data_IF_237640509010
#
_entry.id   IF_237640509010
#
_cell.length_a   1.000
_cell.length_b   1.000
_cell.length_c   1.000
_cell.angle_alpha   90.00
_cell.angle_beta   90.00
_cell.angle_gamma   90.00
#
_symmetry.space_group_name_H-M   'P 1'
#
loop_
_entity.id
_entity.type
_entity.pdbx_description
1 polymer ?
#
# COMPACT_ATOMS: atom_id res chain seq x y z
N UNK A 1 -20.18 1.84 -16.27
CA UNK A 1 -19.34 0.52 -16.69
C UNK A 1 -18.22 0.71 -16.33
N UNK A 2 -17.28 1.42 -16.12
CA UNK A 2 -16.15 1.65 -15.63
C UNK A 2 -15.66 0.74 -13.72
N UNK A 3 -16.84 1.07 -13.21
CA UNK A 3 -16.44 0.89 -11.73
C UNK A 3 -16.71 -0.48 -11.55
N UNK A 4 -17.74 -1.61 -12.99
CA UNK A 4 -18.16 -2.77 -12.84
C UNK A 4 -16.63 -4.05 -12.90
N UNK A 5 -15.48 -3.07 -14.24
CA UNK A 5 -14.33 -3.68 -14.50
C UNK A 5 -13.66 -3.86 -13.48
N UNK A 6 -13.67 -2.17 -12.91
CA UNK A 6 -12.30 -2.19 -11.85
C UNK A 6 -12.91 -3.21 -10.53
N UNK A 7 -14.37 -3.74 -10.12
CA UNK A 7 -14.78 -4.72 -9.27
C UNK A 7 -14.55 -6.03 -9.23
N UNK A 8 -14.72 -5.88 -10.80
CA UNK A 8 -14.38 -7.73 -11.49
C UNK A 8 -12.46 -8.01 -10.93
N UNK A 9 -12.10 -6.91 -11.95
CA UNK A 9 -10.50 -6.54 -11.80
C UNK A 9 -9.83 -6.95 -10.09
N UNK A 10 -10.23 -6.47 -8.97
CA UNK A 10 -10.49 -6.62 -8.15
C UNK A 10 -10.46 -7.79 -7.42
N UNK A 11 -11.04 -8.11 -7.91
CA UNK A 11 -11.82 -9.81 -7.20
C UNK A 11 -10.98 -10.76 -7.92
N UNK A 12 -10.59 -10.54 -8.87
CA UNK A 12 -9.70 -11.56 -10.03
C UNK A 12 -8.13 -11.64 -9.41
N UNK A 13 -8.28 -10.37 -9.17
CA UNK A 13 -6.63 -9.93 -8.65
C UNK A 13 -6.60 -10.97 -6.64
N UNK A 14 -8.01 -10.48 -6.28
CA UNK A 14 -8.18 -11.11 -4.96
C UNK A 14 -7.74 -12.47 -4.69
N UNK A 15 -8.58 -13.02 -6.30
CA UNK A 15 -8.43 -14.41 -5.99
C UNK A 15 -7.09 -15.17 -6.51
N UNK A 16 -6.23 -14.82 -6.96
CA UNK A 16 -4.88 -15.02 -7.76
C UNK A 16 -3.88 -14.81 -7.17
N UNK A 17 -4.21 -13.57 -6.02
CA UNK A 17 -3.02 -13.29 -4.58
C UNK A 17 -3.46 -14.71 -3.78
N UNK A 18 -4.22 -15.14 -3.75
CA UNK A 18 -4.85 -15.83 -2.16
C UNK A 18 -4.46 -17.55 -2.75
N UNK A 19 -4.78 -17.82 -3.84
CA UNK A 19 -4.28 -18.79 -4.42
C UNK A 19 -2.95 -19.02 -4.51
N UNK A 20 -2.21 -18.00 -5.26
CA UNK A 20 -0.42 -17.74 -4.69
C UNK A 20 -0.22 -18.24 -3.41
N UNK A 21 -0.66 -17.32 -2.23
CA UNK A 21 -0.06 -17.73 -0.49
C UNK A 21 -0.76 -18.67 -0.15
N UNK A 22 -1.21 -19.68 -0.41
CA UNK A 22 -1.91 -20.92 -0.21
C UNK A 22 -1.25 -22.17 -0.66
N UNK A 23 -0.79 -22.09 -2.08
CA UNK A 23 0.25 -22.91 -2.57
C UNK A 23 1.49 -22.40 -2.28
N UNK A 24 1.79 -21.19 -1.78
CA UNK A 24 3.48 -21.12 -1.12
C UNK A 24 3.10 -21.85 0.74
N UNK A 25 2.43 -21.44 1.23
CA UNK A 25 2.18 -21.83 2.84
C UNK A 25 2.29 -24.10 2.47
N UNK A 26 1.07 -24.25 1.67
CA UNK A 26 1.35 -25.73 1.76
C UNK A 26 2.49 -26.60 1.33
N UNK A 27 3.79 -25.98 0.60
CA UNK A 27 5.01 -26.06 0.38
C UNK A 27 5.81 -25.19 1.62
N UNK A 28 5.81 -25.40 2.25
CA UNK A 28 7.10 -25.29 3.24
C UNK A 28 6.89 -26.02 3.91
N UNK A 29 8.14 -26.25 4.39
CA UNK A 29 8.90 -27.53 4.90
C UNK A 29 8.29 -27.74 7.00
N UNK A 30 8.57 -29.13 6.85
CA UNK A 30 7.54 -29.51 8.26
C UNK A 30 8.39 -28.92 9.23
N UNK A 31 9.63 -28.26 8.89
CA UNK A 31 10.41 -27.64 10.32
C UNK A 31 10.38 -26.46 10.52
N UNK A 32 9.36 -25.14 9.69
CA UNK A 32 8.86 -24.44 9.74
C UNK A 32 7.72 -24.08 10.77
N UNK A 33 7.00 -25.38 10.43
CA UNK A 33 5.58 -25.79 11.15
C UNK A 33 5.93 -26.44 12.60
N UNK A 34 7.58 -26.84 12.80
CA UNK A 34 7.61 -27.54 14.03
C UNK A 34 8.03 -26.09 15.34
N UNK A 35 8.84 -25.01 14.36
CA UNK A 35 9.01 -24.18 14.87
C UNK A 35 8.20 -22.69 15.19
N UNK A 36 7.30 -22.71 14.34
CA UNK A 36 5.99 -21.65 14.37
C UNK A 36 4.70 -22.22 14.26
N UNK A 37 3.83 -22.30 15.81
CA UNK A 37 2.52 -22.73 16.21
C UNK A 37 1.42 -22.83 15.10
N UNK A 38 1.40 -23.42 14.00
CA UNK A 38 0.25 -23.52 12.98
C UNK A 38 -1.02 -22.28 13.54
N UNK A 39 -1.36 -22.64 14.62
CA UNK A 39 -2.55 -20.73 15.48
C UNK A 39 -1.97 -19.85 15.20
N UNK A 40 -0.78 -19.46 15.71
CA UNK A 40 0.14 -18.40 14.92
C UNK A 40 0.30 -18.11 13.39
N UNK A 41 0.34 -19.11 12.81
CA UNK A 41 0.33 -18.27 11.44
C UNK A 41 -0.24 -18.30 10.58
N UNK A 42 -1.53 -18.97 11.27
CA UNK A 42 -3.27 -19.19 10.48
C UNK A 42 -3.40 -17.61 10.69
N UNK A 43 -3.12 -17.13 12.02
CA UNK A 43 -3.71 -16.06 12.75
C UNK A 43 -3.13 -14.85 12.00
N UNK A 44 -2.09 -14.92 11.56
CA UNK A 44 -0.92 -13.65 10.91
C UNK A 44 -1.64 -13.73 9.57
N UNK A 45 -1.54 -15.15 8.72
CA UNK A 45 -2.04 -15.55 7.20
C UNK A 45 -3.52 -14.67 7.04
N UNK A 46 -4.44 -14.70 7.84
CA UNK A 46 -5.71 -14.24 7.71
C UNK A 46 -5.67 -12.70 8.03
N UNK A 47 -5.03 -11.89 9.09
CA UNK A 47 -4.50 -10.88 9.18
C UNK A 47 -4.16 -10.01 7.49
N UNK A 48 -2.75 -11.07 7.04
CA UNK A 48 -1.86 -10.37 6.06
C UNK A 48 -3.24 -10.83 4.50
N UNK A 49 -4.18 -11.40 4.96
CA UNK A 49 -4.64 -12.11 3.88
C UNK A 49 -6.05 -10.39 3.82
N UNK A 50 -6.33 -10.29 4.71
CA UNK A 50 -7.54 -9.47 4.87
C UNK A 50 -6.91 -8.01 4.39
N UNK A 51 -5.97 -7.51 5.09
CA UNK A 51 -4.78 -6.50 4.20
C UNK A 51 -4.84 -6.32 2.87
N UNK A 52 -4.56 -7.52 2.42
CA UNK A 52 -4.44 -8.23 0.89
C UNK A 52 -5.73 -7.34 -0.14
N UNK A 53 -7.01 -7.66 1.12
CA UNK A 53 -8.14 -8.24 -0.45
C UNK A 53 -9.25 -7.32 0.06
N UNK A 54 -8.74 -5.62 0.90
CA UNK A 54 -9.85 -5.16 1.23
C UNK A 54 -9.02 -3.32 1.46
N UNK A 55 -7.53 -3.10 1.74
CA UNK A 55 -6.55 -2.27 2.03
C UNK A 55 -5.64 -2.08 0.72
N UNK A 56 -5.57 -3.18 -0.09
CA UNK A 56 -4.42 -2.73 -1.10
C UNK A 56 -5.72 -2.33 -2.45
N UNK A 57 -6.42 -3.20 -2.71
CA UNK A 57 -7.60 -2.66 -3.55
C UNK A 57 -8.24 -1.42 -3.55
N UNK A 58 -8.31 -0.90 -2.10
CA UNK A 58 -8.74 0.28 -1.60
C UNK A 58 -7.73 1.44 -2.17
N UNK A 59 -6.66 1.17 -1.94
CA UNK A 59 -5.20 2.21 -1.74
C UNK A 59 -5.30 2.39 -3.19
N UNK A 60 -4.83 1.28 -3.82
CA UNK A 60 -4.78 0.98 -5.59
C UNK A 60 -5.66 2.02 -6.17
N UNK A 61 -6.86 1.67 -5.94
CA UNK A 61 -8.19 2.55 -6.47
C UNK A 61 -8.02 4.04 -6.39
N UNK A 62 -7.41 4.30 -4.97
CA UNK A 62 -7.40 5.68 -4.67
C UNK A 62 -6.31 6.10 -5.43
N UNK A 63 -5.16 5.62 -5.49
CA UNK A 63 -4.15 5.81 -6.06
C UNK A 63 -4.17 6.47 -7.56
N UNK A 64 -5.00 5.33 -8.48
CA UNK A 64 -5.33 5.88 -9.79
C UNK A 64 -6.43 6.87 -10.39
N UNK A 65 -7.53 7.21 -9.31
CA UNK A 65 -8.68 8.21 -8.72
C UNK A 65 -7.50 9.51 -9.02
N UNK A 66 -6.74 9.79 -7.82
CA UNK A 66 -6.34 10.73 -7.74
C UNK A 66 -4.89 11.20 -8.57
N UNK A 67 -4.41 9.98 -9.34
CA UNK A 67 -3.61 10.30 -10.23
C UNK A 67 -4.42 10.79 -11.71
N UNK A 68 -5.09 10.24 -11.99
CA UNK A 68 -6.23 10.48 -13.56
C UNK A 68 -6.75 11.93 -13.17
N UNK A 69 -7.34 12.38 -11.41
CA UNK A 69 -7.67 13.77 -11.27
C UNK A 69 -6.58 14.65 -11.96
N UNK A 70 -5.40 14.36 -11.05
CA UNK A 70 -4.45 15.13 -11.70
C UNK A 70 -4.07 15.55 -13.01
N UNK A 71 -3.92 14.17 -13.71
CA UNK A 71 -3.66 14.67 -15.09
C UNK A 71 -5.09 15.28 -15.67
N UNK A 72 -6.40 14.58 -15.33
CA UNK A 72 -7.22 15.93 -15.87
C UNK A 72 -7.74 17.45 -15.97
N UNK A 73 -7.09 17.79 -14.38
CA UNK A 73 -7.01 19.01 -13.97
C UNK A 73 -5.84 19.65 -14.59
N UNK A 74 -4.49 19.06 -15.07
CA UNK A 74 -3.55 19.62 -16.14
C UNK A 74 -3.98 19.95 -17.30
N UNK A 75 -4.66 18.62 -17.82
CA UNK A 75 -4.93 19.16 -19.23
C UNK A 75 -5.75 19.56 -18.91
N UNK A 76 -6.78 20.46 -18.96
CA UNK A 76 -8.02 21.53 -18.62
C UNK A 76 -7.31 22.63 -18.22
N UNK A 77 -6.01 22.84 -17.61
CA UNK A 77 -5.82 24.02 -17.23
C UNK A 77 -4.83 24.50 -18.70
N UNK A 78 -4.11 23.77 -19.34
CA UNK A 78 -3.20 24.02 -20.25
C UNK A 78 -4.31 24.26 -21.84
N UNK A 79 -5.14 23.66 -21.56
CA UNK A 79 -6.34 23.93 -22.76
C UNK A 79 -7.05 25.12 -22.80
N UNK A 80 -7.33 26.04 -21.68
CA UNK A 80 -7.64 26.94 -20.68
C UNK A 80 -7.10 28.05 -21.16
N UNK A 81 -5.69 28.15 -20.32
CA UNK A 81 -4.61 28.87 -20.50
C UNK A 81 -3.06 28.64 -21.26
N UNK A 82 -2.80 28.35 -22.26
CA UNK A 82 -1.69 27.94 -23.03
C UNK A 82 -0.43 28.40 -22.21
N UNK A 83 -0.12 30.06 -21.95
CA UNK A 83 1.11 30.40 -21.02
C UNK A 83 1.07 30.36 -19.94
N UNK A 84 -0.27 29.53 -19.20
CA UNK A 84 0.18 29.55 -17.35
C UNK A 84 1.04 27.97 -17.82
N UNK A 85 1.04 27.07 -18.62
CA UNK A 85 1.90 25.88 -18.89
C UNK A 85 3.16 26.06 -18.35
N UNK A 86 4.15 27.06 -19.12
CA UNK A 86 4.96 27.56 -18.81
C UNK A 86 5.86 28.12 -17.26
N UNK A 87 4.53 28.35 -16.50
CA UNK A 87 4.87 28.45 -14.62
C UNK A 87 4.96 27.28 -14.30
N UNK A 88 4.15 26.50 -14.96
CA UNK A 88 3.94 24.94 -14.21
C UNK A 88 4.97 24.11 -14.22
N UNK A 89 5.43 24.24 -15.64
CA UNK A 89 6.60 23.37 -15.72
C UNK A 89 8.09 23.29 -14.73
N UNK A 90 8.76 24.14 -14.37
CA UNK A 90 9.22 24.57 -13.18
C UNK A 90 8.79 24.04 -11.77
N UNK A 91 7.48 24.55 -11.43
CA UNK A 91 6.89 23.65 -10.12
C UNK A 91 6.49 22.33 -10.61
N UNK A 92 6.16 21.59 -11.23
CA UNK A 92 6.27 19.85 -11.64
C UNK A 92 7.57 19.60 -11.12
N UNK A 93 8.66 20.22 -12.13
CA UNK A 93 10.27 19.65 -11.72
C UNK A 93 10.27 19.91 -10.12
N UNK A 94 9.92 21.04 -9.23
CA UNK A 94 10.37 20.99 -7.99
C UNK A 94 9.42 19.74 -7.15
N UNK A 95 8.65 19.78 -7.40
CA UNK A 95 7.45 18.49 -6.93
C UNK A 95 7.97 17.26 -7.22
N UNK A 96 8.21 16.99 -8.64
CA UNK A 96 9.47 15.69 -8.46
C UNK A 96 10.20 15.53 -8.02
N UNK A 97 11.33 15.88 -7.65
CA UNK A 97 12.46 16.61 -6.58
C UNK A 97 11.92 15.93 -4.98
N UNK A 98 10.85 16.90 -4.70
CA UNK A 98 10.36 16.73 -3.46
C UNK A 98 9.46 15.67 -3.52
N UNK A 99 8.92 15.16 -4.01
CA UNK A 99 8.24 13.74 -3.82
C UNK A 99 9.37 12.60 -3.84
N UNK A 100 10.37 12.97 -5.00
CA UNK A 100 11.31 11.45 -4.62
C UNK A 100 12.35 11.71 -3.04
N UNK A 101 12.55 12.94 -2.84
CA UNK A 101 12.83 12.75 -1.10
C UNK A 101 12.07 11.99 -0.23
N UNK A 102 10.44 12.63 -0.58
CA UNK A 102 9.55 11.96 0.45
C UNK A 102 9.26 10.84 0.20
N UNK A 103 9.23 10.43 -1.02
CA UNK A 103 9.13 8.50 -0.66
C UNK A 103 10.10 8.16 -0.13
N UNK A 104 11.34 8.19 -0.01
CA UNK A 104 12.79 7.76 0.58
C UNK A 104 12.42 8.22 2.01
N UNK A 105 12.02 9.08 2.54
CA UNK A 105 11.73 9.51 3.85
C UNK A 105 10.88 9.05 4.29
N UNK A 106 9.22 8.87 3.78
CA UNK A 106 7.99 8.46 4.33
C UNK A 106 8.74 7.30 4.68
N UNK A 107 9.38 6.50 3.82
CA UNK A 107 9.34 4.57 3.80
C UNK A 107 10.28 4.21 5.12
N UNK A 108 11.39 5.35 5.43
CA UNK A 108 12.56 5.18 6.41
C UNK A 108 11.37 5.78 7.56
N UNK A 109 10.87 6.57 7.82
CA UNK A 109 9.96 7.12 8.85
C UNK A 109 8.70 6.45 9.31
N UNK A 110 8.42 5.24 8.50
CA UNK A 110 7.39 3.97 8.94
C UNK A 110 7.60 2.95 9.46
N UNK A 111 8.95 2.88 8.95
CA UNK A 111 10.35 1.99 9.18
C UNK A 111 10.84 2.47 10.82
N UNK A 112 10.72 3.65 11.38
CA UNK A 112 11.36 4.01 12.39
C UNK A 112 10.29 4.34 13.39
N UNK A 113 9.02 4.41 13.06
CA UNK A 113 7.71 4.37 13.67
C UNK A 113 7.10 3.22 13.96
N UNK A 114 7.42 1.84 13.51
CA UNK A 114 7.38 0.51 13.37
C UNK A 114 8.62 0.10 14.42
N UNK A 115 9.26 0.91 14.66
CA UNK A 115 10.45 0.22 15.43
C UNK A 115 10.29 0.62 17.25
N UNK A 116 9.79 2.24 16.84
CA UNK A 116 10.14 2.80 18.24
C UNK A 116 8.51 2.20 18.99
N UNK A 117 7.47 2.02 18.39
CA UNK A 117 6.33 1.10 19.06
C UNK A 117 5.85 0.41 19.82
N UNK A 118 7.09 -0.91 19.30
CA UNK A 118 7.40 -2.17 19.51
C UNK A 118 7.62 -2.01 21.44
N UNK A 119 8.84 -1.27 21.36
CA UNK A 119 9.12 -1.16 23.21
C UNK A 119 8.14 -0.44 23.66
N UNK A 120 7.30 0.55 23.66
CA UNK A 120 6.84 1.60 24.60
C UNK A 120 5.68 -0.01 24.75
N UNK A 121 5.19 -0.75 23.67
CA UNK A 121 3.73 -1.39 24.19
C UNK A 121 4.31 -2.89 25.12
N UNK A 122 5.75 -3.02 24.95
CA UNK A 122 6.72 -3.70 26.17
C UNK A 122 6.72 -3.45 27.34
N UNK A 123 7.06 -2.17 27.54
CA UNK A 123 7.24 -1.55 29.17
C UNK A 123 5.74 -1.08 29.20
N UNK A 124 4.90 -0.81 28.68
CA UNK A 124 3.84 -0.57 29.55
C UNK A 124 3.28 -1.82 29.71
N UNK A 125 3.24 -2.96 29.26
CA UNK A 125 3.11 -4.37 29.93
C UNK A 125 3.35 -4.87 30.65
N UNK A 126 4.60 -4.61 30.70
CA UNK A 126 5.14 -4.43 32.15
C UNK A 126 5.03 -3.56 33.38
N UNK A 127 4.51 -2.42 33.12
CA UNK A 127 4.07 -2.03 34.41
C UNK A 127 2.94 -2.27 34.73
N UNK A 128 1.86 -2.88 34.10
CA UNK A 128 0.58 -2.87 34.37
C UNK A 128 0.73 -4.29 34.96
N UNK A 129 1.49 -5.30 34.83
CA UNK A 129 1.71 -6.40 35.21
C UNK A 129 2.08 -6.20 36.77
#
# INVERSE_FOLDING_TARGET
MGMIFASLGAMRASYILHERLLNTVVRLPMSFFDTNPSGRIINRFSKEINALDNILPMTVRSFISTGAQVVATLVVIIASTPIAAIFMMPIMLIYYFIQLVYVATSRQLKRIESVTKSPIYSHFSETIQ
#
